data_IF_908351647837
#
_entry.id   IF_908351647837
#
_cell.length_a   1.000
_cell.length_b   1.000
_cell.length_c   1.000
_cell.angle_alpha   90.00
_cell.angle_beta   90.00
_cell.angle_gamma   90.00
#
_symmetry.space_group_name_H-M   'P 1'
#
loop_
_entity.id
_entity.type
_entity.pdbx_description
1 polymer ?
#
# COMPACT_ATOMS: atom_id res chain seq x y z
N UNK A 1 6.48 18.75 1.84
CA UNK A 1 6.61 18.36 3.38
C UNK A 1 5.16 17.93 3.95
N UNK A 2 5.25 17.36 4.82
CA UNK A 2 3.84 16.91 5.41
C UNK A 2 2.52 17.80 5.58
N UNK A 3 2.70 19.28 5.56
CA UNK A 3 1.47 19.59 5.93
C UNK A 3 0.88 20.18 4.26
N UNK A 4 1.81 19.97 3.44
CA UNK A 4 1.38 20.42 1.81
C UNK A 4 0.35 18.92 1.12
N UNK A 5 1.06 18.13 2.06
CA UNK A 5 0.42 16.73 1.48
C UNK A 5 -1.06 16.87 1.78
N UNK A 6 -1.59 17.24 3.37
CA UNK A 6 -2.63 17.40 4.18
C UNK A 6 -2.95 18.50 3.54
N UNK A 7 -2.54 19.88 2.89
CA UNK A 7 -3.34 20.57 2.47
C UNK A 7 -4.11 19.87 0.76
N UNK A 8 -3.17 19.15 0.52
CA UNK A 8 -3.96 18.79 -1.10
C UNK A 8 -4.40 17.61 -1.11
N UNK A 9 -4.76 16.71 -0.12
CA UNK A 9 -5.70 16.07 0.64
C UNK A 9 -7.25 16.92 1.03
N UNK A 10 -6.92 18.08 1.30
CA UNK A 10 -7.94 18.63 1.72
C UNK A 10 -8.67 19.17 0.95
N UNK A 11 -7.89 19.97 -0.51
CA UNK A 11 -8.79 20.76 -1.55
C UNK A 11 -8.73 19.13 -1.97
N UNK A 12 -8.68 17.91 -2.24
CA UNK A 12 -9.49 16.96 -3.43
C UNK A 12 -10.30 16.85 -2.93
N UNK A 13 -10.87 16.10 -1.59
CA UNK A 13 -11.85 16.00 -0.90
C UNK A 13 -13.05 17.21 -1.04
N UNK A 14 -12.50 18.61 -0.92
CA UNK A 14 -13.17 19.72 -1.63
C UNK A 14 -14.19 19.87 -2.66
N UNK A 15 -13.24 19.20 -3.93
CA UNK A 15 -13.30 18.93 -5.27
C UNK A 15 -14.23 17.96 -5.40
N UNK A 16 -14.19 16.76 -4.30
CA UNK A 16 -15.58 15.77 -4.75
C UNK A 16 -14.69 14.68 -4.92
N UNK A 17 -13.38 14.90 -4.66
CA UNK A 17 -12.18 13.42 -5.06
C UNK A 17 -12.62 12.30 -3.70
N UNK A 18 -12.72 10.87 -3.99
CA UNK A 18 -12.51 9.99 -2.82
C UNK A 18 -10.70 9.53 -2.91
N UNK A 19 -10.34 10.46 -1.74
CA UNK A 19 -9.04 9.87 -1.20
C UNK A 19 -9.23 9.07 -0.24
N UNK A 20 -8.06 7.91 -0.42
CA UNK A 20 -7.20 7.03 0.34
C UNK A 20 -6.28 7.53 0.57
N UNK A 21 -5.89 7.38 2.17
CA UNK A 21 -4.30 7.22 2.41
C UNK A 21 -3.75 5.68 2.81
N UNK A 22 -2.73 6.15 2.11
CA UNK A 22 -1.64 4.44 1.62
C UNK A 22 -0.50 4.87 3.10
N UNK A 23 -0.50 3.86 3.67
CA UNK A 23 0.81 4.10 4.54
C UNK A 23 1.61 2.47 4.53
N UNK A 24 2.62 2.58 4.81
CA UNK A 24 3.36 1.39 5.36
C UNK A 24 3.44 1.04 6.99
N UNK A 25 3.23 -0.34 7.42
CA UNK A 25 2.97 -0.47 8.58
C UNK A 25 4.36 -1.76 9.37
N UNK A 26 4.98 -0.47 9.72
CA UNK A 26 6.71 -0.74 10.40
C UNK A 26 6.44 -0.78 11.67
N UNK A 27 7.61 -1.62 12.28
CA UNK A 27 7.61 -1.74 13.65
C UNK A 27 7.94 -0.21 14.61
N UNK A 28 8.94 0.57 13.91
CA UNK A 28 9.21 1.96 14.19
C UNK A 28 7.64 2.73 13.84
N UNK A 29 6.47 2.52 13.35
CA UNK A 29 5.45 3.25 13.02
C UNK A 29 3.91 3.19 13.14
N UNK A 30 3.52 1.94 13.86
CA UNK A 30 2.92 0.89 14.32
C UNK A 30 1.86 1.54 15.32
N UNK A 31 2.60 2.28 16.46
CA UNK A 31 1.58 2.51 17.05
C UNK A 31 1.01 3.77 17.02
N UNK A 32 1.16 4.58 15.57
CA UNK A 32 1.00 5.58 15.09
C UNK A 32 -0.34 5.13 14.10
N UNK A 33 -0.47 4.36 14.32
CA UNK A 33 -1.69 3.70 13.64
C UNK A 33 -3.15 4.22 13.46
N UNK A 34 -2.98 4.19 14.99
CA UNK A 34 -4.65 5.00 15.09
C UNK A 34 -4.77 6.80 14.53
N UNK A 35 -3.51 7.20 14.73
CA UNK A 35 -3.36 8.25 14.64
C UNK A 35 -3.75 8.97 13.06
N UNK A 36 -3.39 7.84 12.18
CA UNK A 36 -3.47 7.77 10.91
C UNK A 36 -5.10 7.63 10.42
N UNK A 37 -6.02 7.08 11.21
CA UNK A 37 -7.30 6.76 11.07
C UNK A 37 -7.87 8.32 11.17
N UNK A 38 -7.28 8.37 12.61
CA UNK A 38 -7.98 10.04 12.86
C UNK A 38 -7.36 10.95 12.00
N UNK A 39 -6.56 11.32 11.68
CA UNK A 39 -6.03 11.94 10.75
C UNK A 39 -6.77 11.53 9.69
N UNK A 40 -7.25 10.62 8.63
CA UNK A 40 -8.23 10.36 7.31
C UNK A 40 -9.61 11.02 8.00
N UNK A 41 -10.16 10.39 8.96
CA UNK A 41 -11.28 11.23 9.28
C UNK A 41 -11.54 12.67 9.64
N UNK A 42 -10.27 12.92 9.98
CA UNK A 42 -10.41 14.70 10.03
C UNK A 42 -10.04 15.68 8.63
N UNK A 43 -9.82 15.01 7.86
CA UNK A 43 -9.52 15.26 6.24
C UNK A 43 -10.42 15.11 5.88
N UNK A 44 -11.41 14.34 6.50
CA UNK A 44 -12.72 14.01 5.20
C UNK A 44 -12.05 12.78 4.34
N UNK A 45 -11.18 11.89 4.40
CA UNK A 45 -10.68 10.86 2.88
C UNK A 45 -11.45 9.71 3.38
N UNK A 46 -11.66 9.12 2.47
CA UNK A 46 -12.64 7.68 2.53
C UNK A 46 -12.18 6.43 3.55
N UNK A 47 -10.66 6.46 3.30
CA UNK A 47 -10.16 5.20 4.03
C UNK A 47 -8.21 5.45 4.24
N UNK A 48 -8.19 4.14 5.24
CA UNK A 48 -6.81 4.55 5.19
C UNK A 48 -6.21 2.73 4.85
N UNK A 49 -5.28 2.36 3.65
CA UNK A 49 -4.70 1.47 3.48
C UNK A 49 -3.27 1.04 4.46
N UNK A 50 -3.15 0.53 5.34
CA UNK A 50 -1.98 -0.36 5.75
C UNK A 50 -1.43 -1.47 4.92
N UNK A 51 -0.20 -0.69 4.14
CA UNK A 51 0.56 -2.40 3.54
C UNK A 51 1.48 -2.64 4.32
N UNK A 52 1.09 -4.06 4.33
CA UNK A 52 2.76 -4.50 5.01
C UNK A 52 3.90 -4.51 4.19
N UNK A 53 4.95 -4.27 4.75
CA UNK A 53 6.12 -3.82 4.74
C UNK A 53 6.70 -5.19 3.80
N UNK A 54 6.76 -4.78 2.94
CA UNK A 54 7.83 -5.61 1.21
C UNK A 54 9.16 -5.76 2.23
N UNK A 55 9.84 -6.69 1.69
CA UNK A 55 11.17 -6.48 1.68
C UNK A 55 11.98 -6.96 0.64
N UNK A 56 11.52 -5.85 -0.28
CA UNK A 56 11.99 -5.74 -1.96
C UNK A 56 12.98 -4.67 -1.91
N UNK A 57 14.18 -4.61 -2.75
CA UNK A 57 14.94 -3.77 -3.48
C UNK A 57 15.65 -3.01 -1.81
N UNK A 58 15.64 -1.96 -1.49
CA UNK A 58 16.17 -1.61 -0.55
C UNK A 58 15.20 -1.53 0.67
N UNK A 59 14.16 -2.03 0.70
CA UNK A 59 13.43 -2.52 2.00
C UNK A 59 14.19 -3.67 2.18
N UNK A 60 14.89 -4.73 1.58
CA UNK A 60 14.96 -5.72 1.96
C UNK A 60 16.49 -5.10 3.61
N UNK A 61 17.45 -4.19 3.03
CA UNK A 61 18.16 -3.92 4.19
C UNK A 61 17.33 -3.16 5.39
N UNK A 62 16.30 -3.20 5.47
CA UNK A 62 15.45 -2.73 6.69
C UNK A 62 14.62 -3.91 7.48
N UNK A 63 14.66 -4.85 6.17
CA UNK A 63 12.97 -6.15 6.61
C UNK A 63 13.33 -6.73 8.26
N UNK A 64 14.84 -7.06 8.54
CA UNK A 64 14.79 -7.84 10.06
C UNK A 64 14.28 -6.74 10.97
N UNK A 65 14.59 -5.39 10.64
CA UNK A 65 14.16 -4.46 12.40
C UNK A 65 12.67 -4.12 11.93
N UNK A 66 12.51 -3.38 11.16
CA UNK A 66 10.96 -3.05 10.47
C UNK A 66 9.99 -4.16 10.25
N UNK A 67 9.95 -5.10 9.91
CA UNK A 67 8.72 -5.50 9.35
C UNK A 67 8.09 -6.21 10.59
N UNK A 68 7.44 -6.20 10.62
CA UNK A 68 6.05 -7.33 11.95
C UNK A 68 5.90 -8.32 11.21
N UNK A 69 5.70 -9.32 11.73
CA UNK A 69 4.85 -10.32 11.54
C UNK A 69 3.12 -10.51 10.79
N UNK A 70 2.80 -11.57 10.38
CA UNK A 70 1.65 -11.01 9.57
C UNK A 70 0.34 -10.83 11.08
N UNK A 71 0.28 -11.93 12.19
CA UNK A 71 -0.26 -11.69 12.84
C UNK A 71 0.04 -10.55 13.99
N UNK A 72 1.32 -9.79 14.18
CA UNK A 72 1.32 -8.71 14.82
C UNK A 72 0.44 -7.68 13.89
N UNK A 73 0.57 -7.25 12.53
CA UNK A 73 -0.15 -6.46 11.90
C UNK A 73 -1.30 -6.79 11.61
N UNK A 74 -2.43 -8.26 12.45
CA UNK A 74 -3.82 -7.92 11.90
C UNK A 74 -4.11 -7.95 13.21
N UNK A 75 -3.48 -8.12 14.17
CA UNK A 75 -3.84 -7.48 15.99
C UNK A 75 -3.73 -6.59 15.98
N UNK A 76 -2.72 -5.72 15.63
CA UNK A 76 -2.51 -3.71 15.54
C UNK A 76 -4.41 -3.52 14.43
N UNK A 77 -4.24 -4.05 13.50
CA UNK A 77 -5.37 -3.38 12.59
C UNK A 77 -6.75 -3.87 13.13
N UNK A 78 -6.67 -4.64 14.01
CA UNK A 78 -7.68 -5.28 14.60
C UNK A 78 -8.10 -4.22 16.00
N UNK A 79 -7.50 -3.97 16.46
CA UNK A 79 -7.51 -2.69 17.66
C UNK A 79 -7.55 -1.50 17.03
N UNK A 80 -7.84 -0.81 15.97
CA UNK A 80 -8.23 0.41 15.48
C UNK A 80 -10.01 0.77 16.57
N UNK A 81 -9.80 1.57 16.47
CA UNK A 81 -11.19 2.37 16.56
C UNK A 81 -11.31 3.12 14.87
N UNK A 82 -12.66 2.58 14.84
CA UNK A 82 -12.71 3.08 13.42
C UNK A 82 -13.77 4.17 12.97
N UNK A 83 -13.91 5.36 13.10
CA UNK A 83 -14.88 6.86 12.83
C UNK A 83 -15.76 6.29 11.77
N UNK A 84 -16.51 6.54 11.92
CA UNK A 84 -17.83 6.53 10.65
C UNK A 84 -17.10 6.82 9.45
N UNK A 85 -17.89 6.81 8.14
CA UNK A 85 -17.49 6.79 7.22
C UNK A 85 -15.93 7.13 6.59
N UNK A 86 -15.25 6.05 7.40
CA UNK A 86 -13.63 5.91 7.10
C UNK A 86 -13.54 4.65 6.66
N UNK A 87 -13.02 3.82 6.07
CA UNK A 87 -12.54 2.42 6.03
C UNK A 87 -11.10 2.04 5.98
N UNK A 88 -10.88 1.08 6.89
CA UNK A 88 -9.48 0.42 7.05
C UNK A 88 -9.23 -0.94 6.46
N UNK A 89 -7.98 -1.03 5.83
CA UNK A 89 -7.46 -2.11 4.96
C UNK A 89 -6.14 -2.37 5.18
N UNK A 90 -5.84 -3.70 5.54
CA UNK A 90 -4.57 -4.09 6.00
C UNK A 90 -4.23 -5.09 4.13
N UNK A 91 -3.58 -4.34 3.81
CA UNK A 91 -3.03 -5.63 2.76
C UNK A 91 -1.39 -6.45 3.10
N UNK A 92 -1.75 -7.71 3.09
CA UNK A 92 -1.05 -8.65 3.59
C UNK A 92 -0.02 -8.70 2.28
N UNK A 93 1.37 -9.15 3.00
CA UNK A 93 2.51 -9.33 1.65
C UNK A 93 1.87 -10.55 0.82
N UNK A 94 1.25 -11.44 1.29
CA UNK A 94 0.96 -12.16 0.61
C UNK A 94 -1.21 -12.05 -0.79
N UNK A 95 -1.46 -10.94 -0.29
CA UNK A 95 -1.87 -10.00 -1.24
C UNK A 95 -1.17 -9.27 -2.27
N UNK A 96 0.10 -8.54 -1.94
CA UNK A 96 1.17 -8.21 -2.90
C UNK A 96 2.17 -9.33 -3.98
N UNK A 97 1.47 -10.19 -3.76
CA UNK A 97 2.04 -11.38 -4.61
C UNK A 97 1.57 -11.36 -6.24
N UNK A 98 2.01 -11.31 -6.93
CA UNK A 98 1.64 -11.00 -8.57
C UNK A 98 0.98 -9.79 -9.03
N UNK A 99 1.41 -8.37 -8.23
CA UNK A 99 1.47 -7.26 -8.00
C UNK A 99 2.70 -6.74 -9.41
N UNK A 100 1.42 -6.46 -9.94
CA UNK A 100 2.64 -5.98 -11.57
C UNK A 100 2.83 -4.78 -11.76
N UNK A 101 4.00 -3.95 -11.96
CA UNK A 101 4.67 -2.69 -11.68
C UNK A 101 5.04 -2.54 -13.25
N UNK A 102 4.66 -1.62 -13.92
CA UNK A 102 5.21 -1.46 -15.77
C UNK A 102 6.78 0.10 -15.40
N UNK A 103 7.61 -0.31 -15.73
CA UNK A 103 8.95 0.74 -15.63
C UNK A 103 8.80 1.44 -16.57
N UNK A 104 9.13 2.66 -16.65
CA UNK A 104 9.76 3.47 -17.21
C UNK A 104 11.16 3.25 -18.36
N UNK A 105 11.16 1.79 -17.91
CA UNK A 105 12.39 1.35 -19.28
C UNK A 105 11.53 0.32 -20.10
N UNK A 106 10.48 0.41 -19.96
CA UNK A 106 9.37 -0.64 -21.12
C UNK A 106 9.17 -1.84 -20.46
N UNK A 107 9.41 -2.20 -18.99
CA UNK A 107 9.30 -3.95 -18.75
C UNK A 107 7.76 -3.69 -18.26
N UNK A 108 7.63 -4.48 -18.16
CA UNK A 108 6.39 -5.35 -17.00
C UNK A 108 7.53 -6.05 -15.90
N UNK A 109 7.16 -5.83 -14.58
CA UNK A 109 7.93 -6.77 -13.71
C UNK A 109 6.54 -6.91 -12.89
N UNK A 110 7.23 -7.95 -11.77
CA UNK A 110 6.06 -8.60 -10.89
C UNK A 110 6.73 -9.39 -9.49
N UNK A 111 5.84 -9.16 -8.47
CA UNK A 111 6.46 -9.30 -7.44
C UNK A 111 5.94 -11.31 -7.46
N UNK A 112 6.82 -12.19 -7.24
CA UNK A 112 7.04 -13.28 -6.43
C UNK A 112 7.64 -13.77 -5.51
N UNK A 113 7.44 -14.65 -5.19
CA UNK A 113 7.79 -15.41 -3.82
C UNK A 113 6.99 -15.04 -2.26
N UNK A 114 5.71 -14.67 -2.50
CA UNK A 114 4.71 -13.91 -1.74
C UNK A 114 5.50 -12.52 -1.58
N UNK A 115 6.08 -11.96 -2.53
CA UNK A 115 5.97 -10.72 -2.31
C UNK A 115 7.53 -10.28 -1.79
N UNK A 116 8.30 -11.41 -1.53
CA UNK A 116 9.94 -11.59 -1.33
C UNK A 116 10.78 -11.21 -2.34
N UNK A 117 10.57 -11.27 -3.80
CA UNK A 117 10.84 -11.06 -5.11
C UNK A 117 10.31 -9.83 -5.77
N UNK A 118 11.08 -9.63 -6.69
CA UNK A 118 10.43 -8.59 -7.79
C UNK A 118 11.76 -9.39 -9.20
N UNK A 119 11.16 -9.13 -10.36
CA UNK A 119 11.63 -9.11 -11.47
C UNK A 119 10.87 -8.93 -12.57
N UNK A 120 11.62 -8.59 -13.68
CA UNK A 120 11.43 -8.22 -15.03
C UNK A 120 10.47 -10.03 -15.48
N UNK A 121 9.32 -9.54 -16.10
CA UNK A 121 8.48 -10.88 -16.43
C UNK A 121 8.53 -10.53 -18.18
N UNK A 122 8.10 -9.52 -18.55
CA UNK A 122 8.10 -9.06 -19.92
C UNK A 122 8.51 -7.39 -20.74
N UNK A 123 8.83 -7.68 -21.96
CA UNK A 123 8.87 -6.28 -22.29
C UNK A 123 7.84 -5.72 -22.46
N UNK A 124 7.44 -4.44 -22.86
CA UNK A 124 6.11 -3.78 -23.08
C UNK A 124 7.04 -2.93 -24.69
N UNK A 125 6.37 -3.49 -25.78
CA UNK A 125 6.76 -2.55 -26.93
C UNK A 125 5.25 -2.52 -27.66
N UNK A 126 4.15 -2.40 -27.26
CA UNK A 126 3.15 -2.05 -27.70
C UNK A 126 1.75 -1.63 -26.69
N UNK A 127 0.59 -1.26 -26.65
CA UNK A 127 0.14 -0.90 -25.66
C UNK A 127 -0.41 -2.18 -25.46
N UNK A 128 -1.41 -3.01 -26.27
CA UNK A 128 -1.88 -4.84 -26.20
C UNK A 128 -0.14 -5.54 -25.23
N UNK A 129 0.48 -5.74 -25.07
CA UNK A 129 1.34 -5.86 -24.21
C UNK A 129 1.10 -5.90 -22.50
N UNK A 130 0.16 -4.69 -22.38
CA UNK A 130 -0.65 -4.19 -21.04
C UNK A 130 -1.55 -5.41 -20.34
N UNK A 131 -2.00 -6.39 -21.77
CA UNK A 131 -3.03 -7.28 -21.11
C UNK A 131 -2.12 -8.16 -20.55
N UNK A 132 -3.21 -8.42 -19.02
CA UNK A 132 -3.02 -9.09 -17.75
C UNK A 132 -3.65 -10.62 -18.25
N UNK A 133 -2.60 -11.53 -19.10
CA UNK A 133 -4.01 -12.68 -19.02
C UNK A 133 -4.10 -13.86 -18.06
N UNK A 134 -4.09 -13.02 -16.67
CA UNK A 134 -3.75 -13.80 -15.76
C UNK A 134 -4.56 -13.98 -14.43
N UNK A 135 -5.31 -15.18 -14.06
CA UNK A 135 -5.99 -15.15 -12.88
C UNK A 135 -5.84 -13.96 -11.74
N UNK A 136 -4.91 -13.65 -11.17
CA UNK A 136 -4.57 -12.58 -10.14
C UNK A 136 -3.85 -11.60 -10.78
N UNK A 137 -3.85 -10.39 -11.05
CA UNK A 137 -2.87 -9.19 -11.46
C UNK A 137 -2.07 -8.77 -9.76
N UNK A 138 -2.53 -9.37 -8.84
CA UNK A 138 -2.19 -9.07 -7.31
C UNK A 138 -2.86 -6.95 -6.82
N UNK A 139 -4.25 -6.98 -8.13
CA UNK A 139 -5.41 -6.18 -7.46
C UNK A 139 -5.96 -6.83 -6.28
N UNK A 140 -6.02 -7.01 -5.38
CA UNK A 140 -6.59 -6.79 -3.86
C UNK A 140 -7.85 -6.56 -3.72
#
# INVERSE_FOLDING_TARGET
SFARAVDGIRAAVEAGLRIQIQTVLMRSTWDSAQEMVDLAATLGAGGVTFLQMLPLGEGAALAREQMLTDAEAATTIAALRIPPGVSVRLRTREAAEGFTVVRADGQAWRNTDRAHRIAAFRPLHRPADLYLSGRRDGSA
#
